data_IF_827380978125
#
_entry.id   IF_827380978125
#
_cell.length_a   1.000
_cell.length_b   1.000
_cell.length_c   1.000
_cell.angle_alpha   90.00
_cell.angle_beta   90.00
_cell.angle_gamma   90.00
#
_symmetry.space_group_name_H-M   'P 1'
#
loop_
_entity.id
_entity.type
_entity.pdbx_description
1 polymer ?
#
# COMPACT_ATOMS: atom_id res chain seq x y z
N UNK A 1 -13.19 22.68 -7.17
CA UNK A 1 -13.41 21.97 -5.72
C UNK A 1 -13.06 20.70 -5.16
N UNK A 2 -13.74 19.52 -6.23
CA UNK A 2 -13.94 18.03 -6.04
C UNK A 2 -12.40 17.09 -6.89
N UNK A 3 -12.61 17.83 -7.77
CA UNK A 3 -11.02 17.74 -8.63
C UNK A 3 -9.65 17.90 -8.50
N UNK A 4 -9.51 18.79 -7.51
CA UNK A 4 -8.22 19.65 -6.76
C UNK A 4 -8.26 19.01 -5.51
N UNK A 5 -9.19 18.67 -4.93
CA UNK A 5 -9.15 17.53 -3.50
C UNK A 5 -8.85 16.22 -3.70
N UNK A 6 -9.45 15.56 -5.08
CA UNK A 6 -8.58 14.04 -5.57
C UNK A 6 -7.22 14.34 -5.93
N UNK A 7 -7.09 15.28 -6.86
CA UNK A 7 -5.88 15.18 -7.26
C UNK A 7 -4.35 15.65 -5.98
N UNK A 8 -5.06 16.77 -4.67
CA UNK A 8 -4.03 16.38 -3.91
C UNK A 8 -4.17 15.35 -2.92
N UNK A 9 -5.36 14.41 -2.51
CA UNK A 9 -5.06 13.18 -2.06
C UNK A 9 -3.91 12.34 -3.08
N UNK A 10 -3.90 12.35 -4.64
CA UNK A 10 -3.52 11.54 -5.20
C UNK A 10 -1.34 11.86 -5.48
N UNK A 11 -1.92 12.95 -5.47
CA UNK A 11 0.17 13.60 -5.07
C UNK A 11 0.54 13.36 -3.86
N UNK A 12 -0.21 13.25 -2.50
CA UNK A 12 0.37 12.56 -1.20
C UNK A 12 0.53 11.55 -1.12
N UNK A 13 -0.56 10.55 -2.02
CA UNK A 13 -0.24 9.11 -1.80
C UNK A 13 1.32 8.94 -2.93
N UNK A 14 1.45 9.53 -3.82
CA UNK A 14 2.44 9.55 -5.01
C UNK A 14 3.50 9.49 -4.03
N UNK A 15 3.69 10.79 -3.33
CA UNK A 15 4.88 11.11 -2.41
C UNK A 15 5.08 9.98 -1.11
N UNK A 16 4.18 9.80 -0.51
CA UNK A 16 4.36 8.66 0.40
C UNK A 16 4.85 7.19 -0.05
N UNK A 17 4.55 6.86 -1.58
CA UNK A 17 4.77 5.74 -2.55
C UNK A 17 6.43 6.02 -2.86
N UNK A 18 6.78 7.10 -3.42
CA UNK A 18 8.49 7.50 -3.80
C UNK A 18 8.82 7.56 -2.69
N UNK A 19 8.92 8.05 -1.24
CA UNK A 19 9.62 8.05 -0.02
C UNK A 19 10.30 6.73 0.59
N UNK A 20 8.77 5.61 0.30
CA UNK A 20 9.17 4.30 0.33
C UNK A 20 9.98 3.50 -0.66
N UNK A 21 9.39 4.28 -1.63
CA UNK A 21 10.37 3.38 -3.07
C UNK A 21 12.47 3.57 -2.60
N UNK A 22 12.44 5.11 -1.95
CA UNK A 22 13.62 5.73 -1.98
C UNK A 22 14.46 4.97 -0.52
N UNK A 23 13.70 4.76 0.19
CA UNK A 23 13.86 4.13 1.78
C UNK A 23 14.33 2.67 1.40
N UNK A 24 13.89 1.51 0.42
CA UNK A 24 14.08 0.66 0.11
C UNK A 24 15.31 0.76 -1.13
N UNK A 25 15.34 1.50 -1.62
CA UNK A 25 16.34 1.33 -2.40
C UNK A 25 17.98 1.64 -1.61
N UNK A 26 17.85 2.58 -0.68
CA UNK A 26 18.99 3.08 0.37
C UNK A 26 18.66 2.06 0.99
N UNK A 27 18.36 0.95 1.85
CA UNK A 27 18.19 -0.11 2.18
C UNK A 27 18.65 -1.54 1.68
N UNK A 28 18.44 -1.45 0.22
CA UNK A 28 19.06 -2.45 -0.25
C UNK A 28 20.35 -1.89 -0.91
N UNK A 29 20.55 -0.38 -1.20
CA UNK A 29 22.24 -0.22 -1.11
C UNK A 29 23.20 -0.61 0.32
N UNK A 30 22.71 -0.01 1.09
CA UNK A 30 22.85 -0.80 2.56
C UNK A 30 23.50 -2.17 2.30
N UNK A 31 22.24 -3.03 2.53
CA UNK A 31 22.20 -4.44 2.69
C UNK A 31 23.73 -5.05 1.67
N UNK A 32 23.00 -4.55 0.24
CA UNK A 32 24.54 -5.07 -0.94
C UNK A 32 25.92 -4.64 -0.41
N UNK A 33 26.20 -3.59 0.25
CA UNK A 33 27.39 -3.28 0.75
C UNK A 33 27.67 -4.46 1.78
N UNK A 34 27.05 -4.82 2.57
CA UNK A 34 27.27 -6.50 3.42
C UNK A 34 27.44 -6.99 2.91
N UNK A 35 27.16 -7.53 1.60
CA UNK A 35 27.24 -8.49 1.08
C UNK A 35 28.37 -8.88 -0.01
N UNK A 36 29.14 -7.97 -0.68
CA UNK A 36 30.10 -7.42 -1.18
C UNK A 36 31.37 -7.36 -0.07
N UNK A 37 31.31 -7.59 1.27
CA UNK A 37 32.30 -7.60 2.22
C UNK A 37 32.04 -8.63 3.02
N UNK A 38 31.27 -9.29 3.57
CA UNK A 38 30.79 -10.78 4.48
C UNK A 38 29.79 -11.17 3.49
N UNK A 39 29.84 -11.89 2.52
CA UNK A 39 28.48 -13.10 2.18
C UNK A 39 27.97 -13.76 3.17
N UNK A 40 28.42 -14.24 4.20
CA UNK A 40 28.24 -15.04 5.30
C UNK A 40 27.42 -14.35 6.10
N UNK A 41 27.66 -13.20 6.37
CA UNK A 41 26.88 -12.44 7.38
C UNK A 41 25.56 -11.99 6.48
N UNK A 42 25.96 -11.50 5.42
CA UNK A 42 24.53 -10.96 4.06
C UNK A 42 23.55 -12.10 4.51
N UNK A 43 24.37 -13.37 4.31
CA UNK A 43 23.08 -14.74 3.93
C UNK A 43 22.32 -14.88 5.15
N UNK A 44 23.21 -14.83 6.59
CA UNK A 44 22.33 -15.13 8.25
C UNK A 44 22.22 -13.85 8.55
N UNK A 45 22.03 -12.73 8.21
CA UNK A 45 21.42 -11.61 8.81
C UNK A 45 20.54 -10.73 7.93
N UNK A 46 20.55 -10.07 6.66
CA UNK A 46 19.95 -9.73 6.05
C UNK A 46 19.58 -10.02 4.73
N UNK A 47 19.59 -11.23 3.73
CA UNK A 47 19.23 -11.99 3.27
C UNK A 47 17.45 -12.00 2.94
N UNK A 48 16.98 -12.18 3.93
CA UNK A 48 15.41 -11.73 4.60
C UNK A 48 14.74 -10.40 4.38
N UNK A 49 15.82 -9.95 4.70
CA UNK A 49 15.62 -8.25 4.55
C UNK A 49 15.57 -8.01 3.20
N UNK A 50 16.72 -8.44 2.13
CA UNK A 50 16.94 -7.97 1.02
C UNK A 50 15.70 -8.55 0.71
N UNK A 51 15.49 -10.06 0.72
CA UNK A 51 14.12 -10.76 -0.18
C UNK A 51 12.80 -10.21 -0.03
N UNK A 52 12.61 -9.28 1.18
CA UNK A 52 11.05 -8.74 1.37
C UNK A 52 10.72 -7.51 0.96
N UNK A 53 12.37 -6.61 0.85
CA UNK A 53 12.77 -5.15 -0.06
C UNK A 53 12.29 -5.30 -1.01
N UNK A 54 12.70 -6.51 -1.71
CA UNK A 54 12.89 -6.38 -3.24
C UNK A 54 11.38 -6.77 -3.75
N UNK A 55 10.51 -7.59 -2.99
CA UNK A 55 9.16 -7.76 -3.13
C UNK A 55 8.42 -6.40 -2.71
N UNK A 56 8.62 -5.63 -2.02
CA UNK A 56 7.62 -4.35 -1.48
C UNK A 56 8.49 -3.39 -2.60
N UNK A 57 9.47 -3.59 -3.18
CA UNK A 57 9.75 -2.47 -4.43
C UNK A 57 8.95 -2.52 -5.42
N UNK A 58 8.98 -3.94 -6.01
CA UNK A 58 7.93 -4.54 -7.25
C UNK A 58 6.84 -3.80 -6.53
N UNK A 59 5.69 -4.23 -6.24
CA UNK A 59 4.56 -3.96 -5.74
C UNK A 59 4.37 -2.10 -5.72
N UNK A 60 5.40 -1.71 -4.91
CA UNK A 60 5.23 0.05 -5.07
C UNK A 60 5.53 0.33 -6.26
N UNK A 61 6.64 -0.26 -7.03
CA UNK A 61 6.70 0.36 -8.33
C UNK A 61 5.33 0.10 -9.29
N UNK A 62 4.58 -0.54 -9.21
CA UNK A 62 3.20 -0.86 -9.52
C UNK A 62 2.06 -0.17 -9.33
N UNK A 63 2.15 0.31 -8.27
CA UNK A 63 1.35 0.98 -7.05
C UNK A 63 2.14 2.86 -7.84
N UNK A 64 2.83 3.09 -7.98
CA UNK A 64 3.35 4.21 -8.46
C UNK A 64 2.81 4.34 -9.62
N UNK A 65 3.31 3.84 -10.76
CA UNK A 65 2.61 3.70 -12.19
C UNK A 65 0.86 3.87 -11.78
N UNK A 66 0.29 3.12 -11.36
CA UNK A 66 -1.29 3.34 -11.40
C UNK A 66 -1.65 4.87 -10.53
N UNK A 67 -0.63 5.36 -9.73
CA UNK A 67 -0.91 7.01 -9.14
C UNK A 67 -0.58 7.99 -10.21
N UNK A 68 0.24 7.39 -11.23
CA UNK A 68 0.93 8.46 -12.07
C UNK A 68 -0.33 8.72 -13.51
N UNK A 69 -1.17 7.60 -13.43
CA UNK A 69 -2.95 8.22 -14.11
C UNK A 69 -3.41 9.00 -13.88
N UNK A 70 -3.51 9.46 -12.57
CA UNK A 70 -4.30 10.70 -11.99
C UNK A 70 -5.69 10.26 -11.53
N UNK A 71 -5.75 9.10 -11.81
CA UNK A 71 -7.41 8.36 -11.46
C UNK A 71 -7.14 7.77 -10.56
N UNK A 72 -8.23 8.71 -9.76
CA UNK A 72 -8.72 8.11 -7.68
C UNK A 72 -9.30 6.96 -7.91
N UNK A 73 -10.30 6.63 -9.14
CA UNK A 73 -11.01 5.68 -8.81
C UNK A 73 -10.15 4.33 -9.31
N UNK A 74 -9.61 4.42 -10.51
CA UNK A 74 -8.61 3.47 -10.61
C UNK A 74 -7.80 3.29 -9.64
N UNK A 75 -7.10 3.82 -8.87
CA UNK A 75 -6.29 3.99 -7.63
C UNK A 75 -6.84 2.63 -7.02
N UNK A 76 -7.94 3.77 -6.35
CA UNK A 76 -8.83 3.28 -5.29
C UNK A 76 -9.09 1.47 -5.37
N UNK A 77 -9.84 1.06 -7.15
CA UNK A 77 -9.69 -0.11 -7.26
C UNK A 77 -8.88 -1.20 -7.59
N UNK A 78 -7.71 -0.81 -7.61
CA UNK A 78 -6.19 -1.20 -7.64
C UNK A 78 -5.95 -1.61 -6.22
N UNK A 79 -6.06 -0.43 -5.14
CA UNK A 79 -5.31 -1.09 -3.81
C UNK A 79 -6.53 -2.16 -3.52
N UNK A 80 -8.26 -1.66 -3.76
CA UNK A 80 -8.59 -2.90 -2.73
C UNK A 80 -8.66 -4.46 -4.03
N UNK A 81 -8.83 -4.30 -4.73
CA UNK A 81 -8.04 -5.84 -5.56
C UNK A 81 -7.27 -6.31 -4.71
N UNK A 82 -5.79 -5.82 -5.12
CA UNK A 82 -4.46 -6.00 -4.73
C UNK A 82 -4.66 -6.64 -3.12
N UNK A 83 -5.16 -5.94 -1.95
CA UNK A 83 -5.55 -6.05 -0.53
C UNK A 83 -6.43 -7.43 -0.47
N UNK A 84 -7.19 -7.31 -1.33
CA UNK A 84 -8.34 -8.67 -1.80
C UNK A 84 -7.92 -9.85 -1.66
N UNK A 85 -6.86 -9.93 -3.20
CA UNK A 85 -5.78 -10.76 -3.40
C UNK A 85 -4.81 -11.36 -2.51
N UNK A 86 -4.35 -10.40 -1.27
CA UNK A 86 -3.02 -10.93 -0.76
C UNK A 86 -3.93 -11.64 0.67
N UNK A 87 -5.41 -10.90 1.01
CA UNK A 87 -6.38 -11.40 2.08
C UNK A 87 -6.43 -13.13 1.47
N UNK A 88 -6.95 -13.62 0.36
CA UNK A 88 -6.91 -14.89 -0.10
C UNK A 88 -5.87 -15.68 -0.36
N UNK A 89 -4.84 -15.04 -0.38
CA UNK A 89 -3.52 -15.74 -0.40
C UNK A 89 -2.88 -15.83 1.09
N UNK A 90 -3.07 -15.29 1.99
CA UNK A 90 -3.22 -15.23 3.54
C UNK A 90 -4.34 -16.42 3.89
N UNK A 91 -5.21 -16.48 3.56
CA UNK A 91 -6.43 -17.82 4.14
C UNK A 91 -5.82 -18.95 3.11
N UNK A 92 -5.64 -19.03 2.14
CA UNK A 92 -4.95 -20.21 1.59
C UNK A 92 -3.68 -21.45 1.84
N UNK A 93 -2.98 -20.43 2.55
CA UNK A 93 -1.34 -20.91 2.94
C UNK A 93 -0.88 -21.36 3.84
N UNK A 94 -2.15 -21.05 5.10
CA UNK A 94 -2.23 -21.62 6.60
C UNK A 94 -1.53 -21.15 7.28
N UNK A 95 -1.76 -20.99 8.44
CA UNK A 95 -0.93 -20.65 9.78
C UNK A 95 0.49 -20.74 9.93
N UNK A 96 1.70 -20.27 9.43
CA UNK A 96 2.99 -20.39 9.33
C UNK A 96 3.58 -21.86 9.86
N UNK A 97 3.61 -22.75 8.35
CA UNK A 97 4.72 -23.34 8.90
C UNK A 97 5.87 -23.43 9.26
N UNK A 98 6.56 -24.02 10.61
CA UNK A 98 7.84 -23.73 10.57
C UNK A 98 8.77 -24.88 9.10
N UNK A 99 9.29 -23.59 8.34
CA UNK A 99 9.89 -24.50 7.58
C UNK A 99 11.30 -24.54 7.45
N UNK A 100 12.46 -25.82 8.00
CA UNK A 100 13.88 -25.57 7.62
C UNK A 100 14.20 -25.19 6.35
N UNK A 101 13.37 -25.68 5.31
CA UNK A 101 14.02 -25.51 3.85
C UNK A 101 14.20 -23.94 3.15
N UNK A 102 15.11 -23.37 2.01
CA UNK A 102 15.00 -22.30 1.82
C UNK A 102 14.02 -21.99 1.09
N UNK A 103 13.07 -22.69 0.64
CA UNK A 103 12.21 -22.56 -0.53
C UNK A 103 10.94 -22.25 0.53
N UNK A 104 10.72 -23.13 1.85
CA UNK A 104 9.99 -22.73 2.61
C UNK A 104 10.37 -20.95 3.80
N UNK A 105 11.37 -21.15 3.54
CA UNK A 105 11.94 -19.80 4.17
C UNK A 105 11.44 -18.31 3.27
N UNK A 106 11.87 -18.77 1.96
CA UNK A 106 11.70 -17.78 0.83
C UNK A 106 9.40 -17.72 0.53
N UNK A 107 8.78 -18.79 0.76
CA UNK A 107 7.62 -18.57 1.23
C UNK A 107 7.25 -18.03 2.56
N UNK A 108 7.28 -17.77 3.86
CA UNK A 108 7.74 -17.00 4.54
C UNK A 108 7.49 -15.77 4.73
N UNK A 109 8.95 -15.47 4.02
CA UNK A 109 9.51 -14.17 3.55
C UNK A 109 8.21 -13.12 2.98
N UNK A 110 8.00 -13.93 1.53
CA UNK A 110 6.96 -13.33 0.88
C UNK A 110 5.66 -13.55 1.54
N UNK A 111 5.61 -13.96 2.10
CA UNK A 111 3.85 -14.00 3.07
C UNK A 111 3.95 -12.70 4.28
N UNK A 112 5.14 -12.35 4.55
CA UNK A 112 5.58 -11.30 5.41
C UNK A 112 5.51 -9.97 4.53
N UNK A 113 6.11 -9.82 3.76
CA UNK A 113 5.70 -8.91 2.79
C UNK A 113 4.47 -8.43 2.18
N UNK A 114 3.64 -9.37 1.71
CA UNK A 114 2.15 -9.09 1.51
C UNK A 114 1.73 -9.19 2.65
N UNK A 115 1.67 -9.44 3.70
CA UNK A 115 0.83 -9.25 4.94
C UNK A 115 0.92 -7.30 5.07
N UNK A 116 2.26 -7.07 4.89
CA UNK A 116 2.64 -5.20 5.24
C UNK A 116 2.45 -4.35 4.44
N UNK A 117 2.46 -5.51 3.13
CA UNK A 117 1.69 -4.38 1.58
C UNK A 117 0.25 -4.29 1.81
N UNK A 118 -0.62 -5.43 2.94
CA UNK A 118 -1.97 -4.85 2.55
C UNK A 118 -2.08 -4.50 3.46
N UNK A 119 -2.12 -3.94 5.04
CA UNK A 119 -1.19 -3.46 5.67
C UNK A 119 -1.68 -1.63 4.84
N UNK A 120 -0.72 -1.76 4.47
CA UNK A 120 -0.40 -0.18 3.80
C UNK A 120 -1.67 0.08 2.81
N UNK A 121 -1.98 -0.80 1.79
CA UNK A 121 -3.07 -0.43 1.39
C UNK A 121 -3.96 -0.40 1.25
N UNK A 122 -4.70 -1.40 2.76
CA UNK A 122 -5.53 -0.57 3.68
C UNK A 122 -5.39 0.87 4.17
N UNK A 123 -4.81 0.91 4.84
CA UNK A 123 -4.19 2.60 5.38
C UNK A 123 -4.65 3.28 3.94
N UNK A 124 -4.00 3.27 2.93
CA UNK A 124 -4.04 3.86 1.91
C UNK A 124 -5.27 4.61 1.40
N UNK A 125 -6.32 3.25 1.47
CA UNK A 125 -7.69 3.55 0.91
C UNK A 125 -8.51 3.91 2.04
N UNK A 126 -8.27 3.92 3.21
CA UNK A 126 -8.56 4.83 4.49
C UNK A 126 -8.92 5.95 4.35
N UNK A 127 -7.24 6.61 4.03
CA UNK A 127 -6.86 7.68 3.61
C UNK A 127 -7.43 8.34 2.14
N UNK A 128 -7.86 7.51 1.10
CA UNK A 128 -8.55 7.93 0.11
C UNK A 128 -10.25 8.23 0.47
N UNK A 129 -10.50 7.18 1.31
CA UNK A 129 -12.21 7.33 1.55
C UNK A 129 -13.31 6.51 0.73
N UNK A 130 -14.16 5.94 0.65
CA UNK A 130 -15.27 5.76 -0.28
C UNK A 130 -15.97 6.55 -0.92
N UNK A 131 -15.62 7.52 -1.16
CA UNK A 131 -15.94 8.52 -1.99
C UNK A 131 -17.49 9.04 -1.74
N UNK A 132 -17.99 8.36 -0.79
CA UNK A 132 -19.64 9.11 -0.35
C UNK A 132 -19.00 10.41 0.44
N UNK A 133 -18.14 10.47 0.65
CA UNK A 133 -18.48 11.61 2.04
C UNK A 133 -18.14 13.23 0.54
N UNK A 134 -18.00 12.93 -0.57
CA UNK A 134 -18.22 14.24 -1.40
C UNK A 134 -19.54 14.57 -1.79
N UNK A 135 -20.62 13.76 -1.82
CA UNK A 135 -21.57 13.78 -1.87
C UNK A 135 -22.39 14.46 -0.73
N UNK A 136 -22.18 14.35 0.46
CA UNK A 136 -22.89 14.56 1.83
C UNK A 136 -22.53 16.13 1.92
N UNK A 137 -21.66 17.02 1.74
CA UNK A 137 -21.16 17.86 1.60
C UNK A 137 -21.72 18.84 0.54
N UNK A 138 -22.44 18.46 -0.12
CA UNK A 138 -23.18 19.18 -2.04
C UNK A 138 -24.39 18.96 -0.97
N UNK A 139 -25.23 18.49 -0.58
CA UNK A 139 -26.55 18.20 -0.09
C UNK A 139 -26.90 19.04 0.92
N UNK A 140 -26.12 19.75 2.41
CA UNK A 140 -26.18 19.64 3.79
C UNK A 140 -26.07 21.64 3.53
N UNK A 141 -26.35 22.03 2.79
CA UNK A 141 -26.63 24.14 3.00
C UNK A 141 -28.11 24.63 2.86
N UNK A 142 -28.75 23.70 1.97
CA UNK A 142 -30.16 24.50 1.61
C UNK A 142 -31.28 24.04 2.49
N UNK A 143 -30.84 22.68 2.83
CA UNK A 143 -32.64 21.91 3.09
C UNK A 143 -33.06 22.39 4.44
N UNK A 144 -32.34 22.99 5.66
CA UNK A 144 -33.12 23.02 6.80
C UNK A 144 -33.52 24.30 6.80
N UNK A 145 -33.12 25.43 6.06
CA UNK A 145 -33.66 27.06 6.05
C UNK A 145 -35.02 26.38 5.76
N UNK A 146 -35.35 26.11 4.32
CA UNK A 146 -36.57 25.90 3.39
C UNK A 146 -37.72 25.48 4.14
N UNK A 147 -37.42 24.25 5.38
CA UNK A 147 -38.30 23.95 5.77
C UNK A 147 -38.79 23.73 7.25
N UNK A 148 -38.26 25.05 7.57
CA UNK A 148 -39.02 26.09 8.95
C UNK A 148 -39.60 27.38 8.21
N UNK A 149 -39.07 27.78 7.73
CA UNK A 149 -40.30 28.56 6.91
C UNK A 149 -41.31 28.19 6.06
N UNK A 150 -41.94 26.99 6.24
CA UNK A 150 -43.28 26.57 5.53
C UNK A 150 -44.11 26.38 6.66
N UNK A 151 -43.81 26.07 8.04
CA UNK A 151 -44.75 26.43 8.92
C UNK A 151 -44.59 27.72 9.82
N UNK A 152 -44.63 28.74 9.59
CA UNK A 152 -44.98 29.90 9.78
C UNK A 152 -46.03 30.96 9.10
#
# INVERSE_FOLDING_TARGET
MNTERQNSKLAMLAKDVEGKLATITATMQRVKGVMEVDYERFFRWHSEEAYRMNMCRFEYGRLHACLLTGDLDKVRQWLRQNADCIKELLLAEGARGYSVSASGLANVNALEAKRELRKQYLSMLDFIGNGAENERDGLNRESWLDAALKEI
#
